data_IF_497699448184
#
_entry.id   IF_497699448184
#
_cell.length_a   1.000
_cell.length_b   1.000
_cell.length_c   1.000
_cell.angle_alpha   90.00
_cell.angle_beta   90.00
_cell.angle_gamma   90.00
#
_symmetry.space_group_name_H-M   'P 1'
#
loop_
_entity.id
_entity.type
_entity.pdbx_description
1 polymer ?
#
# COMPACT_ATOMS: atom_id res chain seq x y z
N UNK A 1 55.71 -37.40 -43.03
CA UNK A 1 54.69 -38.40 -43.43
C UNK A 1 53.47 -38.00 -41.85
N UNK A 2 52.68 -38.13 -41.94
CA UNK A 2 51.05 -38.57 -41.25
C UNK A 2 51.13 -37.03 -40.16
N UNK A 3 49.98 -36.09 -40.67
CA UNK A 3 49.21 -35.81 -39.68
C UNK A 3 48.10 -36.47 -38.73
N UNK A 4 47.86 -36.30 -37.40
CA UNK A 4 46.90 -37.05 -36.44
C UNK A 4 46.24 -35.62 -36.36
N UNK A 5 45.23 -35.62 -36.55
CA UNK A 5 44.03 -35.38 -35.67
C UNK A 5 43.03 -35.81 -34.82
N UNK A 6 43.18 -35.21 -33.50
CA UNK A 6 42.39 -35.65 -32.83
C UNK A 6 41.48 -34.03 -32.35
N UNK A 7 40.09 -34.48 -32.31
CA UNK A 7 38.93 -34.05 -31.92
C UNK A 7 38.46 -34.39 -30.90
N UNK A 8 38.32 -32.55 -29.98
CA UNK A 8 37.81 -32.65 -28.73
C UNK A 8 36.44 -32.63 -29.42
N UNK A 9 35.01 -33.10 -28.69
CA UNK A 9 33.94 -32.83 -29.02
C UNK A 9 33.51 -32.31 -27.67
N UNK A 10 33.00 -31.05 -28.00
CA UNK A 10 32.05 -29.92 -27.55
C UNK A 10 31.10 -30.50 -26.92
N UNK A 11 30.61 -30.96 -25.56
CA UNK A 11 29.30 -31.50 -25.44
C UNK A 11 28.54 -30.04 -25.17
N UNK A 12 28.26 -29.13 -25.91
CA UNK A 12 27.32 -27.88 -25.03
C UNK A 12 26.06 -28.76 -24.77
N UNK A 13 26.21 -28.37 -23.17
CA UNK A 13 24.98 -28.83 -22.40
C UNK A 13 23.47 -27.65 -22.51
N UNK A 14 22.58 -27.78 -23.35
CA UNK A 14 21.61 -26.64 -23.57
C UNK A 14 20.96 -26.60 -22.00
N UNK A 15 21.51 -26.15 -21.14
CA UNK A 15 20.40 -25.83 -19.95
C UNK A 15 19.32 -24.74 -20.28
N UNK A 16 18.09 -25.47 -20.81
CA UNK A 16 16.81 -24.60 -20.88
C UNK A 16 16.38 -23.83 -19.61
N UNK A 17 17.05 -22.51 -19.30
CA UNK A 17 16.62 -21.82 -18.58
C UNK A 17 15.26 -21.30 -18.33
N UNK A 18 14.18 -22.41 -17.89
CA UNK A 18 12.98 -21.97 -18.32
C UNK A 18 12.85 -20.79 -17.17
N UNK A 19 12.07 -19.54 -17.96
CA UNK A 19 11.72 -18.21 -17.39
C UNK A 19 10.88 -18.62 -16.55
N UNK A 20 10.93 -19.09 -15.24
CA UNK A 20 9.73 -18.90 -14.27
C UNK A 20 9.46 -17.34 -14.31
N UNK A 21 8.23 -16.94 -15.02
CA UNK A 21 7.53 -15.73 -14.85
C UNK A 21 6.83 -16.00 -13.59
N UNK A 22 7.11 -15.09 -12.47
CA UNK A 22 6.50 -15.15 -11.40
C UNK A 22 5.30 -14.17 -11.86
N UNK A 23 4.15 -15.79 -11.09
CA UNK A 23 2.68 -14.99 -11.29
C UNK A 23 2.38 -13.87 -10.46
N UNK A 24 2.76 -12.55 -11.08
CA UNK A 24 2.25 -11.21 -10.37
C UNK A 24 0.90 -11.65 -10.64
N UNK A 25 0.15 -11.18 -9.16
CA UNK A 25 -1.32 -10.62 -9.19
C UNK A 25 -1.71 -9.08 -9.95
N UNK A 26 -3.08 -9.17 -10.23
CA UNK A 26 -3.56 -8.05 -10.39
C UNK A 26 -3.20 -6.78 -9.48
N UNK A 27 -2.58 -5.80 -9.36
CA UNK A 27 -2.30 -5.00 -8.46
C UNK A 27 -3.64 -4.55 -8.14
N UNK A 28 -3.88 -3.83 -6.60
CA UNK A 28 -4.75 -2.42 -6.33
C UNK A 28 -4.18 -1.65 -6.79
N UNK A 29 -4.94 -0.49 -7.89
CA UNK A 29 -4.40 0.86 -7.79
C UNK A 29 -5.58 2.03 -7.82
N UNK A 30 -5.06 3.11 -6.90
CA UNK A 30 -5.78 4.52 -6.69
C UNK A 30 -5.33 5.55 -7.04
N UNK A 31 -6.02 6.00 -8.14
CA UNK A 31 -5.86 6.84 -9.02
C UNK A 31 -5.88 8.36 -8.01
N UNK A 32 -4.83 9.05 -7.51
CA UNK A 32 -4.99 9.79 -6.19
C UNK A 32 -5.30 11.42 -6.62
N UNK A 33 -5.04 11.80 -8.49
CA UNK A 33 -5.52 12.89 -8.78
C UNK A 33 -4.35 12.80 -10.31
N UNK A 34 -4.13 14.03 -10.24
CA UNK A 34 -3.25 14.30 -11.55
C UNK A 34 -2.69 15.73 -11.34
N UNK A 35 -1.01 15.51 -12.10
CA UNK A 35 -0.15 16.90 -12.02
C UNK A 35 0.65 17.04 -13.60
N UNK A 36 0.33 17.93 -13.45
CA UNK A 36 1.18 18.23 -15.11
C UNK A 36 0.17 17.11 -16.42
N UNK A 37 -0.95 17.04 -16.08
CA UNK A 37 -1.73 15.65 -16.91
C UNK A 37 -1.13 14.40 -16.94
N UNK A 38 -0.53 14.38 -15.70
CA UNK A 38 -0.14 12.99 -15.18
C UNK A 38 -1.21 12.18 -14.64
N UNK A 39 -1.39 11.19 -14.33
CA UNK A 39 -2.18 10.47 -13.23
C UNK A 39 -1.05 9.97 -11.81
N UNK A 40 -1.59 10.64 -11.07
CA UNK A 40 -0.98 10.41 -10.12
C UNK A 40 -1.64 8.72 -8.84
N UNK A 41 -1.21 7.76 -9.88
CA UNK A 41 -1.72 6.36 -9.62
C UNK A 41 -0.25 5.97 -8.29
N UNK A 42 -1.33 5.45 -7.58
CA UNK A 42 -0.84 4.73 -6.26
C UNK A 42 -1.17 3.10 -6.78
N UNK A 43 -0.41 2.39 -6.56
CA UNK A 43 -0.37 0.29 -7.35
C UNK A 43 0.35 0.33 -6.20
N UNK A 44 -0.49 -1.09 -5.49
CA UNK A 44 -0.34 -1.97 -4.23
C UNK A 44 -0.40 -3.61 -4.91
N UNK A 45 0.92 -3.96 -5.27
CA UNK A 45 1.09 -5.18 -5.45
C UNK A 45 1.96 -5.75 -4.43
N UNK A 46 1.42 -7.33 -4.53
CA UNK A 46 1.98 -8.12 -3.63
C UNK A 46 2.81 -9.62 -4.68
N UNK A 47 4.02 -9.85 -3.90
CA UNK A 47 4.58 -10.82 -4.20
C UNK A 47 3.99 -12.52 -4.37
N UNK A 48 4.43 -13.60 -5.13
CA UNK A 48 4.34 -15.11 -5.07
C UNK A 48 3.86 -15.08 -3.46
N UNK A 49 2.89 -15.81 -2.93
CA UNK A 49 2.53 -16.23 -1.66
C UNK A 49 3.98 -16.92 -1.23
N UNK A 50 3.70 -17.10 0.12
CA UNK A 50 4.93 -17.52 0.91
C UNK A 50 4.12 -18.31 2.37
N UNK A 51 3.73 -19.12 2.24
CA UNK A 51 2.69 -19.70 3.13
C UNK A 51 1.73 -18.79 3.19
N UNK A 52 1.09 -18.75 3.84
CA UNK A 52 -0.24 -17.49 3.86
C UNK A 52 0.23 -16.13 4.62
N UNK A 53 1.35 -15.69 3.92
CA UNK A 53 1.43 -14.23 3.97
C UNK A 53 2.22 -14.23 2.18
N UNK A 54 2.63 -12.97 2.19
CA UNK A 54 3.17 -12.47 0.82
C UNK A 54 3.91 -11.04 1.31
N UNK A 55 5.20 -10.64 0.46
CA UNK A 55 5.96 -9.48 0.41
C UNK A 55 4.86 -8.43 -0.19
N UNK A 56 4.13 -7.17 0.43
CA UNK A 56 3.46 -6.38 -0.30
C UNK A 56 4.79 -5.55 -0.91
N UNK A 57 4.24 -4.58 -1.94
CA UNK A 57 5.08 -3.45 -2.77
C UNK A 57 4.33 -2.17 -2.89
N UNK A 58 4.83 -0.94 -2.65
CA UNK A 58 3.87 -0.10 -2.84
C UNK A 58 4.64 0.63 -4.41
N UNK A 59 3.92 1.02 -5.57
CA UNK A 59 4.83 2.04 -6.42
C UNK A 59 4.03 3.48 -6.29
N UNK A 60 4.65 4.22 -6.66
CA UNK A 60 3.69 5.37 -6.18
C UNK A 60 4.24 6.44 -7.75
N UNK A 61 2.96 6.71 -8.75
CA UNK A 61 3.16 7.10 -9.97
C UNK A 61 3.11 6.15 -10.97
N UNK A 62 2.64 6.41 -11.74
CA UNK A 62 2.98 5.11 -12.94
C UNK A 62 4.59 4.90 -13.17
N UNK A 63 5.27 5.76 -13.07
CA UNK A 63 6.81 5.67 -13.26
C UNK A 63 7.56 4.89 -12.51
N UNK A 64 7.00 5.19 -11.24
CA UNK A 64 8.00 5.01 -10.09
C UNK A 64 8.17 3.65 -9.86
N UNK A 65 9.17 3.63 -9.08
CA UNK A 65 9.88 2.48 -8.90
C UNK A 65 8.97 1.60 -7.83
N UNK A 66 8.75 0.38 -7.73
CA UNK A 66 8.27 -0.68 -6.94
C UNK A 66 9.50 -1.07 -5.35
N UNK A 67 8.64 -1.13 -4.61
CA UNK A 67 9.29 -0.78 -3.07
C UNK A 67 8.38 -1.28 -2.00
N UNK A 68 9.24 -2.24 -0.99
CA UNK A 68 8.42 -3.02 -0.05
C UNK A 68 7.82 -1.73 0.43
N UNK A 69 6.46 -1.82 1.04
CA UNK A 69 5.62 -1.25 1.64
C UNK A 69 6.43 -0.82 2.79
N UNK A 70 7.07 -1.42 4.03
CA UNK A 70 7.85 -0.94 5.13
C UNK A 70 9.18 -1.66 5.29
N UNK A 71 10.24 -0.80 5.76
CA UNK A 71 11.27 -1.28 5.62
C UNK A 71 12.37 -1.30 4.30
N UNK A 72 12.81 0.07 3.91
CA UNK A 72 13.74 0.35 2.86
C UNK A 72 14.84 -0.50 2.66
N UNK A 73 15.20 -1.20 4.10
CA UNK A 73 16.38 -2.22 4.03
C UNK A 73 16.30 -3.78 4.24
N UNK A 74 14.81 -3.62 4.83
CA UNK A 74 14.18 -5.12 4.89
C UNK A 74 13.12 -5.55 4.34
N UNK A 75 12.83 -6.17 3.03
CA UNK A 75 11.50 -6.74 2.51
C UNK A 75 10.35 -7.30 3.57
N UNK A 76 11.58 -8.40 4.90
CA UNK A 76 10.41 -8.78 5.44
C UNK A 76 9.79 -7.94 6.60
N UNK A 77 10.16 -6.55 6.95
CA UNK A 77 8.67 -6.00 7.50
C UNK A 77 7.80 -5.64 6.46
N UNK A 78 8.04 -5.91 5.67
CA UNK A 78 6.66 -5.44 3.98
C UNK A 78 5.43 -7.11 3.62
N UNK A 79 6.10 -8.44 4.43
CA UNK A 79 5.44 -9.57 4.95
C UNK A 79 4.30 -9.27 5.69
N UNK A 80 3.31 -9.71 4.81
CA UNK A 80 2.26 -9.76 5.97
C UNK A 80 1.24 -10.38 5.26
N UNK A 81 0.14 -10.71 5.94
CA UNK A 81 -1.38 -11.50 6.21
C UNK A 81 -2.55 -10.48 6.32
N UNK A 82 -3.72 -10.66 5.68
CA UNK A 82 -4.56 -9.91 5.93
C UNK A 82 -4.90 -8.25 5.63
N UNK A 83 -4.14 -8.39 4.40
CA UNK A 83 -4.11 -7.12 3.76
C UNK A 83 -5.35 -6.62 3.24
N UNK A 84 -5.83 -5.50 3.76
CA UNK A 84 -6.85 -4.86 3.09
C UNK A 84 -6.11 -3.20 2.49
N UNK A 85 -7.38 -2.96 1.58
CA UNK A 85 -7.23 -1.59 1.47
C UNK A 85 -8.22 -0.98 1.15
N UNK A 86 -8.53 0.62 0.72
CA UNK A 86 -9.64 1.38 0.04
C UNK A 86 -8.62 2.62 -0.53
N UNK A 87 -9.48 2.83 -1.55
CA UNK A 87 -9.28 3.82 -2.33
C UNK A 87 -10.48 4.68 -2.07
N UNK A 88 -10.36 6.12 -1.80
CA UNK A 88 -11.17 6.68 -0.71
C UNK A 88 -11.42 8.60 -1.84
N UNK A 89 -12.49 8.83 -1.86
CA UNK A 89 -12.39 9.93 -2.66
C UNK A 89 -13.74 11.04 -2.26
N UNK A 90 -13.06 12.46 -1.64
CA UNK A 90 -14.11 13.32 -1.64
C UNK A 90 -14.79 14.09 -2.79
N UNK A 91 -15.83 14.38 -3.00
CA UNK A 91 -17.28 14.98 -3.76
C UNK A 91 -17.74 14.15 -5.12
N UNK A 92 -18.85 14.34 -4.81
CA UNK A 92 -19.55 13.39 -5.73
C UNK A 92 -19.41 14.17 -7.22
N UNK A 93 -18.85 13.02 -8.03
CA UNK A 93 -19.24 13.48 -9.53
C UNK A 93 -17.64 14.56 -10.37
N UNK A 94 -17.56 15.73 -9.47
CA UNK A 94 -16.92 16.88 -10.22
C UNK A 94 -15.35 16.74 -10.84
N UNK A 95 -14.66 15.29 -10.42
CA UNK A 95 -13.05 15.73 -10.66
C UNK A 95 -12.59 16.32 -9.63
N UNK A 96 -12.66 17.19 -8.96
CA UNK A 96 -12.07 17.93 -8.29
C UNK A 96 -11.74 17.63 -6.67
N UNK A 97 -12.04 16.43 -6.63
CA UNK A 97 -12.13 15.36 -5.10
C UNK A 97 -10.45 15.37 -4.28
N UNK A 98 -10.57 15.69 -3.26
CA UNK A 98 -8.90 14.99 -2.35
C UNK A 98 -9.50 13.17 -2.59
N UNK A 99 -8.52 12.78 -2.84
CA UNK A 99 -8.57 11.29 -2.67
C UNK A 99 -7.66 10.52 -1.70
N UNK A 100 -7.57 9.49 -1.23
CA UNK A 100 -6.76 9.11 -0.36
C UNK A 100 -6.67 7.23 -0.92
N UNK A 101 -5.20 6.82 -0.45
CA UNK A 101 -5.29 5.37 -0.41
C UNK A 101 -5.09 5.30 1.22
N UNK A 102 -6.09 4.39 1.78
CA UNK A 102 -5.79 3.57 2.94
C UNK A 102 -5.49 1.79 3.09
N UNK A 103 -4.23 1.72 3.85
CA UNK A 103 -3.98 0.26 3.68
C UNK A 103 -3.93 -0.34 5.36
N UNK A 104 -4.58 -1.58 5.33
CA UNK A 104 -4.08 -2.29 6.69
C UNK A 104 -3.73 -2.98 6.54
N UNK A 105 -2.78 -4.04 7.23
CA UNK A 105 -2.69 -5.55 7.76
C UNK A 105 -1.97 -6.03 8.41
N UNK A 106 -1.51 -7.14 8.90
CA UNK A 106 -1.04 -7.52 9.81
C UNK A 106 0.17 -8.06 9.39
N UNK A 107 1.84 -7.21 9.98
CA UNK A 107 2.78 -7.24 9.33
C UNK A 107 3.59 -7.94 10.14
N UNK A 108 4.74 -8.71 9.73
CA UNK A 108 5.27 -9.66 10.81
C UNK A 108 6.14 -8.93 11.90
N UNK A 109 6.72 -7.74 11.31
CA UNK A 109 7.97 -7.02 12.32
C UNK A 109 7.36 -6.05 13.14
N UNK A 110 5.69 -6.58 13.57
CA UNK A 110 5.05 -5.15 14.28
C UNK A 110 4.76 -5.74 15.63
N UNK A 111 4.23 -7.28 15.52
CA UNK A 111 3.67 -7.43 16.34
C UNK A 111 1.95 -7.14 16.62
N UNK A 112 1.59 -6.10 16.35
CA UNK A 112 0.42 -5.36 16.04
C UNK A 112 0.06 -5.08 14.76
N UNK A 113 -1.66 -5.20 14.51
CA UNK A 113 -1.46 -4.37 12.93
C UNK A 113 -1.16 -3.70 12.60
N UNK A 114 -0.92 -3.07 11.52
CA UNK A 114 -0.33 -1.70 10.93
C UNK A 114 -0.77 -1.36 9.46
N UNK A 115 -0.40 -0.23 9.14
CA UNK A 115 -0.99 0.07 7.91
C UNK A 115 -0.65 1.96 7.61
N UNK A 116 -1.41 2.27 6.47
CA UNK A 116 -1.06 3.73 6.39
C UNK A 116 -1.99 4.65 5.26
N UNK A 117 -2.02 5.73 5.41
CA UNK A 117 -2.78 6.51 4.49
C UNK A 117 -1.58 6.90 3.46
N UNK A 118 -1.99 7.41 2.43
CA UNK A 118 -1.27 8.16 1.25
C UNK A 118 -2.25 9.35 0.63
N UNK A 119 -2.09 10.14 0.64
CA UNK A 119 -2.63 11.58 -0.03
C UNK A 119 -2.17 12.19 -0.90
N UNK A 120 -2.65 12.92 -1.80
CA UNK A 120 -1.41 14.12 -2.71
C UNK A 120 -1.91 15.59 -2.38
N UNK A 121 -0.67 15.91 -1.93
CA UNK A 121 -0.51 17.41 -1.58
C UNK A 121 -1.79 18.08 -2.31
N UNK A 122 -2.39 19.64 -1.86
CA UNK A 122 -3.28 20.21 -2.38
C UNK A 122 -2.71 20.92 -4.16
N UNK A 123 -1.39 20.91 -4.17
CA UNK A 123 -0.79 21.32 -5.10
C UNK A 123 -0.79 20.25 -6.48
N UNK A 124 -1.27 18.86 -5.93
CA UNK A 124 -0.76 17.61 -6.98
C UNK A 124 0.70 17.29 -6.83
N UNK A 125 1.73 18.15 -6.58
CA UNK A 125 3.43 17.92 -6.32
C UNK A 125 3.77 16.77 -5.66
N UNK A 126 3.31 16.19 -4.72
CA UNK A 126 4.00 15.10 -3.65
C UNK A 126 3.04 14.47 -3.00
N UNK A 127 3.17 13.10 -2.91
CA UNK A 127 2.32 12.20 -2.10
C UNK A 127 3.00 12.52 -0.69
N UNK A 128 2.12 12.55 0.08
CA UNK A 128 1.89 12.69 1.87
C UNK A 128 1.47 10.80 2.09
N UNK A 129 2.14 10.67 2.97
CA UNK A 129 2.13 9.17 3.61
C UNK A 129 2.11 9.18 5.20
N UNK A 130 0.85 8.95 5.86
CA UNK A 130 1.00 8.62 7.50
C UNK A 130 1.16 7.26 7.57
N UNK A 131 2.35 6.68 7.94
CA UNK A 131 2.51 5.30 8.81
C UNK A 131 1.38 5.36 10.30
N UNK A 132 0.86 4.62 10.45
CA UNK A 132 -0.28 3.93 11.71
C UNK A 132 0.15 2.71 12.10
N UNK A 133 -0.05 2.18 13.55
CA UNK A 133 0.12 0.95 13.98
C UNK A 133 -0.56 0.90 15.37
N UNK A 134 -1.97 0.17 15.16
CA UNK A 134 -2.96 0.17 15.89
C UNK A 134 -4.10 -1.35 15.76
N UNK A 135 -4.24 -1.60 17.01
CA UNK A 135 -5.40 -2.55 17.16
C UNK A 135 -6.58 -2.57 16.33
N UNK A 136 -7.17 -1.40 16.71
CA UNK A 136 -8.31 -1.17 15.93
C UNK A 136 -8.02 -0.51 14.42
N UNK A 137 -8.87 -1.42 13.39
CA UNK A 137 -8.82 -0.64 12.04
C UNK A 137 -9.33 0.91 12.12
N UNK A 138 -8.77 1.55 11.70
CA UNK A 138 -9.56 3.23 11.55
C UNK A 138 -10.50 2.90 10.75
N UNK A 139 -11.77 4.07 11.66
CA UNK A 139 -12.93 4.08 10.96
C UNK A 139 -13.44 5.32 9.84
N UNK A 140 -12.54 5.66 10.04
CA UNK A 140 -13.53 7.54 9.52
C UNK A 140 -11.39 8.45 8.98
N UNK A 141 -12.26 8.32 7.44
CA UNK A 141 -11.09 9.50 7.05
C UNK A 141 -11.43 10.72 7.08
N UNK A 142 -10.87 11.87 8.31
CA UNK A 142 -11.48 13.11 7.87
C UNK A 142 -10.98 13.94 6.61
N UNK A 143 -11.15 14.43 5.46
CA UNK A 143 -9.96 15.24 4.38
C UNK A 143 -10.67 16.09 4.36
N UNK A 144 -9.64 17.04 4.41
CA UNK A 144 -9.46 18.92 4.34
C UNK A 144 -8.68 19.22 3.57
N UNK A 145 -9.04 20.43 3.21
CA UNK A 145 -7.93 20.82 2.38
C UNK A 145 -6.17 21.47 2.54
N UNK A 146 -6.11 21.03 4.12
CA UNK A 146 -4.81 21.61 4.38
C UNK A 146 -4.06 20.11 5.19
N UNK A 147 -4.87 19.35 5.90
CA UNK A 147 -4.73 18.29 6.25
C UNK A 147 -5.79 17.41 6.84
N UNK A 148 -5.27 16.31 6.88
CA UNK A 148 -6.10 15.06 7.08
C UNK A 148 -6.32 14.00 8.43
N UNK A 149 -7.15 13.68 8.83
CA UNK A 149 -7.38 13.11 10.14
C UNK A 149 -7.71 11.81 9.90
N UNK A 150 -7.47 10.78 10.22
CA UNK A 150 -7.69 8.94 10.51
C UNK A 150 -7.51 9.11 11.89
N UNK A 151 -9.08 8.48 12.06
CA UNK A 151 -9.79 8.48 13.37
C UNK A 151 -10.20 6.96 13.56
N UNK A 152 -9.32 6.42 14.63
CA UNK A 152 -10.22 4.96 15.30
C UNK A 152 -11.15 5.19 16.55
N UNK A 153 -11.84 4.20 16.05
CA UNK A 153 -13.24 3.98 17.73
C UNK A 153 -12.04 3.65 18.92
N UNK A 154 -13.12 3.66 19.90
CA UNK A 154 -12.61 3.30 21.26
C UNK A 154 -12.39 1.86 21.39
N UNK A 155 -11.84 1.69 22.12
CA UNK A 155 -11.27 0.09 22.74
C UNK A 155 -9.71 -0.31 21.73
N UNK A 156 -8.75 0.51 21.22
CA UNK A 156 -7.93 -0.32 20.37
C UNK A 156 -6.64 0.19 21.33
N UNK A 157 -6.65 1.01 22.46
CA UNK A 157 -5.64 0.88 23.55
C UNK A 157 -6.48 1.29 24.97
N UNK A 158 -5.77 0.85 26.06
CA UNK A 158 -5.86 1.11 27.73
C UNK A 158 -6.30 2.55 27.49
N UNK A 159 -5.65 3.55 27.20
CA UNK A 159 -6.02 4.45 27.12
C UNK A 159 -6.60 5.42 26.37
N UNK A 160 -7.71 4.81 25.14
CA UNK A 160 -8.77 5.06 24.30
C UNK A 160 -9.63 3.94 24.51
N UNK A 161 -9.85 3.43 25.95
CA UNK A 161 -11.02 2.71 26.03
C UNK A 161 -12.24 3.50 25.65
N UNK A 162 -12.61 4.58 26.28
CA UNK A 162 -14.06 5.28 25.70
C UNK A 162 -13.35 6.09 24.97
N UNK A 163 -12.50 6.65 24.30
CA UNK A 163 -12.25 7.67 23.89
C UNK A 163 -12.07 7.54 22.30
N UNK A 164 -11.97 8.54 21.49
CA UNK A 164 -11.20 8.25 19.91
C UNK A 164 -9.88 8.25 19.97
N UNK A 165 -9.08 8.32 19.45
CA UNK A 165 -7.97 7.97 18.95
C UNK A 165 -7.78 8.43 17.54
N UNK A 166 -6.91 9.77 17.34
CA UNK A 166 -7.47 10.78 15.96
C UNK A 166 -5.78 10.98 15.59
N UNK A 167 -5.45 10.61 14.68
CA UNK A 167 -3.88 11.10 13.46
C UNK A 167 -4.15 12.17 12.61
N UNK A 168 -3.53 13.21 12.95
CA UNK A 168 -3.61 14.74 12.46
C UNK A 168 -2.62 14.71 11.31
N UNK A 169 -2.07 14.59 9.86
CA UNK A 169 -1.05 14.94 9.43
C UNK A 169 -1.69 16.06 7.99
N UNK A 170 -0.33 16.79 7.95
CA UNK A 170 -0.13 17.82 6.94
C UNK A 170 -0.24 17.17 5.64
N UNK A 171 -0.98 17.28 4.25
CA UNK A 171 -1.27 17.00 3.08
C UNK A 171 0.01 16.88 2.21
N UNK A 172 0.94 16.67 2.34
CA UNK A 172 2.23 16.66 1.91
C UNK A 172 3.35 16.39 2.19
N UNK A 173 4.64 16.64 1.99
CA UNK A 173 6.02 15.65 1.83
C UNK A 173 6.49 15.90 3.23
N UNK A 174 5.66 16.85 3.92
CA UNK A 174 6.27 17.36 5.47
C UNK A 174 6.23 16.26 6.31
N UNK A 175 6.99 15.72 7.15
CA UNK A 175 6.58 14.41 8.22
C UNK A 175 6.34 15.75 9.04
N UNK A 176 4.83 15.87 9.55
CA UNK A 176 4.14 16.68 10.03
C UNK A 176 2.77 15.71 10.55
N UNK A 177 2.86 15.79 11.81
CA UNK A 177 1.45 14.82 12.38
C UNK A 177 1.18 15.12 14.10
N UNK A 178 -0.33 15.07 14.51
CA UNK A 178 -0.16 14.81 15.73
C UNK A 178 -1.19 14.05 16.21
N UNK A 179 -1.06 13.26 17.54
CA UNK A 179 -1.89 12.10 17.99
C UNK A 179 -2.47 12.94 18.95
N UNK A 180 -3.88 12.30 18.81
CA UNK A 180 -4.62 13.29 20.04
C UNK A 180 -5.51 12.05 20.44
N UNK A 181 -6.21 12.28 22.03
CA UNK A 181 -7.46 11.77 22.26
C UNK A 181 -8.59 12.35 22.89
N UNK A 182 -9.57 12.35 21.60
CA UNK A 182 -11.27 12.98 21.67
C UNK A 182 -12.36 12.04 22.66
N UNK A 183 -13.04 12.67 23.42
CA UNK A 183 -14.07 11.70 24.14
C UNK A 183 -15.41 11.64 22.90
N UNK A 184 -15.32 12.01 21.45
CA UNK A 184 -16.31 12.14 20.65
C UNK A 184 -15.50 12.10 19.76
N UNK A 185 -16.03 11.46 18.57
CA UNK A 185 -15.42 11.89 16.89
C UNK A 185 -15.35 13.23 16.65
N UNK A 186 -13.78 13.85 15.91
CA UNK A 186 -14.02 15.03 15.62
C UNK A 186 -15.04 15.96 14.93
N UNK A 187 -15.25 16.92 14.67
CA UNK A 187 -16.04 17.73 14.25
C UNK A 187 -15.89 17.45 12.83
N UNK A 188 -17.06 17.88 12.04
CA UNK A 188 -16.85 17.70 10.55
C UNK A 188 -16.61 19.00 10.00
N UNK A 189 -16.60 20.43 9.96
CA UNK A 189 -16.31 21.56 9.74
C UNK A 189 -14.80 21.59 9.50
N UNK A 190 -14.67 22.14 7.84
CA UNK A 190 -13.52 22.21 7.27
C UNK A 190 -13.14 20.97 6.51
N UNK A 191 -13.73 20.12 6.71
CA UNK A 191 -13.47 18.24 6.52
C UNK A 191 -14.69 17.66 5.82
N UNK A 192 -14.77 16.94 4.72
CA UNK A 192 -15.46 15.68 4.33
C UNK A 192 -15.10 14.21 5.34
N UNK A 193 -16.05 13.99 5.74
CA UNK A 193 -15.63 12.82 6.67
C UNK A 193 -16.31 11.40 5.76
N UNK A 194 -15.38 10.68 5.32
CA UNK A 194 -15.57 9.29 4.76
C UNK A 194 -15.58 8.20 5.84
N UNK A 195 -16.33 7.06 5.75
CA UNK A 195 -16.03 6.04 6.09
C UNK A 195 -15.18 5.13 5.72
N UNK A 196 -14.35 4.69 6.31
CA UNK A 196 -13.49 3.66 5.79
C UNK A 196 -14.42 2.04 5.78
N UNK A 197 -14.02 1.31 4.89
CA UNK A 197 -14.46 0.58 4.50
C UNK A 197 -13.36 -0.47 3.84
N UNK A 198 -12.27 -1.68 4.64
CA UNK A 198 -10.98 -1.51 4.12
C UNK A 198 -11.27 -3.39 3.30
N UNK A 199 -11.42 -3.96 1.88
CA UNK A 199 -11.45 -4.82 1.43
C UNK A 199 -10.63 -5.64 1.31
N UNK A 200 -10.40 -6.65 1.91
CA UNK A 200 -9.27 -7.71 1.04
C UNK A 200 -8.31 -7.31 -0.60
N UNK A 201 -6.71 -7.31 -0.06
CA UNK A 201 -6.22 -6.75 -1.68
C UNK A 201 -6.67 -8.38 -2.06
N UNK A 202 -7.72 -8.64 -2.78
CA UNK A 202 -7.64 -9.92 -3.79
C UNK A 202 -6.49 -10.63 -4.14
N UNK A 203 -6.39 -12.12 -3.51
CA UNK A 203 -5.72 -12.83 -3.58
C UNK A 203 -5.73 -13.12 -5.73
N UNK A 204 -4.12 -13.39 -5.88
CA UNK A 204 -3.99 -14.21 -7.45
C UNK A 204 -4.71 -15.45 -7.64
N UNK A 205 -5.69 -15.45 -8.71
CA UNK A 205 -6.15 -17.12 -8.85
C UNK A 205 -5.28 -17.84 -8.85
N UNK A 206 -4.84 -18.57 -9.24
CA UNK A 206 -3.85 -19.97 -9.48
C UNK A 206 -3.95 -19.85 -10.81
N UNK A 207 -3.03 -19.66 -12.09
CA UNK A 207 -3.16 -19.86 -12.99
C UNK A 207 -2.42 -21.47 -13.56
N UNK A 208 -3.41 -22.01 -13.31
CA UNK A 208 -2.96 -23.67 -13.23
C UNK A 208 -2.04 -23.73 -14.36
N UNK A 209 -1.04 -24.71 -14.53
CA UNK A 209 -0.29 -24.53 -15.81
C UNK A 209 -0.66 -25.69 -16.84
N UNK A 210 -0.82 -25.11 -18.67
CA UNK A 210 -1.61 -25.69 -19.39
C UNK A 210 -0.67 -27.13 -19.22
N UNK A 211 -1.92 -28.29 -19.07
CA UNK A 211 -1.18 -29.71 -19.29
C UNK A 211 -0.85 -29.72 -20.60
N UNK A 212 0.26 -29.89 -20.87
CA UNK A 212 0.75 -30.42 -22.93
C UNK A 212 0.96 -31.49 -22.65
#
# INVERSE_FOLDING_TARGET
>A
MKRLARALFASFGLFACGAFLPAFGMPFSCALGSNNGHSQMVTLSRRSPIADSAIYELQLGSSGARRPLFGAEDPEDSRGMAVRAQCVRTGKGNGNGTRALVVMGEFMSAGYPRGFVITLGPQGGRFGRLDFAERNAPRWLYLGPKDTLLVFPPGGRAETRDRYLVYRFVNGPEPGGAEETLGKPPDTRGYERIRIQLAPVKPLKPVMPLKH
#
